data_IF_098161257259
#
_entry.id   IF_098161257259
#
_cell.length_a   1.000
_cell.length_b   1.000
_cell.length_c   1.000
_cell.angle_alpha   90.00
_cell.angle_beta   90.00
_cell.angle_gamma   90.00
#
_symmetry.space_group_name_H-M   'P 1'
#
loop_
_entity.id
_entity.type
_entity.pdbx_description
1 polymer ?
#
# COMPACT_ATOMS: atom_id res chain seq x y z
N UNK A 1 -37.38 23.25 55.48
CA UNK A 1 -37.42 21.80 55.80
C UNK A 1 -38.96 21.15 55.34
N UNK A 2 -38.76 19.97 55.06
CA UNK A 2 -39.64 18.86 54.13
C UNK A 2 -40.72 19.29 53.69
N UNK A 3 -41.54 18.54 52.63
CA UNK A 3 -40.67 17.69 51.63
C UNK A 3 -41.38 17.05 50.78
N UNK A 4 -41.17 17.26 49.47
CA UNK A 4 -42.09 17.47 48.17
C UNK A 4 -43.07 15.35 48.37
N UNK A 5 -44.16 15.65 48.18
CA UNK A 5 -44.67 14.18 47.62
C UNK A 5 -44.90 14.49 46.28
N UNK A 6 -44.68 12.92 45.68
CA UNK A 6 -44.60 12.55 44.25
C UNK A 6 -45.50 10.86 44.35
N UNK A 7 -46.87 11.30 43.73
CA UNK A 7 -47.28 10.04 42.99
C UNK A 7 -47.43 10.13 41.53
N UNK A 8 -46.45 8.94 41.13
CA UNK A 8 -47.49 8.21 39.47
C UNK A 8 -46.89 6.92 39.40
N UNK A 9 -48.02 6.41 39.54
CA UNK A 9 -48.13 5.25 38.69
C UNK A 9 -48.78 4.93 37.32
N UNK A 10 -48.14 4.76 36.23
CA UNK A 10 -48.61 3.62 35.26
C UNK A 10 -47.50 3.15 34.35
N UNK A 11 -46.83 2.02 34.79
CA UNK A 11 -45.77 1.23 33.68
C UNK A 11 -46.39 0.59 32.54
N UNK A 12 -45.94 0.85 31.57
CA UNK A 12 -45.88 0.14 30.26
C UNK A 12 -44.39 -1.27 30.44
N UNK A 13 -44.30 -2.16 30.85
CA UNK A 13 -43.14 -3.09 31.18
C UNK A 13 -41.88 -2.86 29.57
N UNK A 14 -41.11 -2.44 29.55
CA UNK A 14 -40.03 -3.71 28.60
C UNK A 14 -39.27 -4.55 29.51
N UNK A 15 -39.58 -5.60 29.20
CA UNK A 15 -39.14 -7.00 29.44
C UNK A 15 -37.47 -6.62 29.46
N UNK A 16 -36.97 -7.00 30.68
CA UNK A 16 -35.69 -6.99 30.92
C UNK A 16 -35.21 -8.25 30.16
N UNK A 17 -34.51 -8.08 28.91
CA UNK A 17 -33.29 -9.24 28.45
C UNK A 17 -32.48 -9.97 29.63
N UNK A 18 -32.72 -10.76 29.92
CA UNK A 18 -31.90 -11.16 30.99
C UNK A 18 -30.26 -11.58 30.45
N UNK A 19 -29.35 -10.49 30.52
CA UNK A 19 -28.02 -10.24 30.33
C UNK A 19 -27.43 -11.29 31.62
N UNK A 20 -27.86 -13.13 31.35
CA UNK A 20 -27.61 -13.95 31.71
C UNK A 20 -25.99 -13.42 32.30
N UNK A 21 -25.52 -13.56 33.51
CA UNK A 21 -24.30 -13.38 33.87
C UNK A 21 -23.27 -14.07 33.39
N UNK A 22 -22.57 -13.22 32.65
CA UNK A 22 -21.07 -13.15 32.03
C UNK A 22 -20.29 -13.62 33.07
N UNK A 23 -20.26 -14.34 33.44
CA UNK A 23 -18.72 -15.01 34.73
C UNK A 23 -17.62 -15.01 33.69
N UNK A 24 -17.09 -14.10 34.31
CA UNK A 24 -15.47 -13.57 33.85
C UNK A 24 -14.72 -14.90 33.83
N UNK A 25 -14.91 -15.47 32.54
CA UNK A 25 -13.94 -16.22 31.84
C UNK A 25 -12.57 -15.67 32.28
N UNK A 26 -12.11 -15.79 33.46
CA UNK A 26 -10.38 -15.78 33.15
C UNK A 26 -9.82 -16.14 32.06
N UNK A 27 -9.48 -15.30 31.50
CA UNK A 27 -8.59 -15.13 29.85
C UNK A 27 -7.16 -15.98 30.52
N UNK A 28 -7.42 -17.67 30.57
CA UNK A 28 -6.39 -18.44 30.28
C UNK A 28 -5.20 -17.85 29.81
N UNK A 29 -4.21 -17.43 29.43
CA UNK A 29 -3.07 -17.47 28.52
C UNK A 29 -2.60 -18.64 28.04
N UNK A 30 -2.54 -18.21 26.61
CA UNK A 30 -2.34 -19.79 26.14
C UNK A 30 -1.09 -20.85 26.33
N UNK A 31 -1.35 -21.59 26.72
CA UNK A 31 -0.12 -22.90 27.43
C UNK A 31 0.57 -22.83 25.94
N UNK A 32 1.81 -22.40 25.99
CA UNK A 32 2.34 -22.38 24.60
C UNK A 32 3.55 -24.15 24.64
N UNK A 33 3.14 -25.00 24.08
CA UNK A 33 3.95 -26.33 24.28
C UNK A 33 5.29 -26.05 24.10
N UNK A 34 5.93 -24.98 23.43
CA UNK A 34 7.20 -24.22 23.26
C UNK A 34 7.51 -22.52 23.33
N UNK A 35 8.16 -22.12 24.41
CA UNK A 35 8.65 -21.19 24.74
C UNK A 35 8.80 -20.42 23.64
N UNK A 36 7.89 -19.55 23.45
CA UNK A 36 8.75 -18.52 22.11
C UNK A 36 10.12 -18.14 22.20
N UNK A 37 10.83 -18.46 21.33
CA UNK A 37 11.88 -18.15 20.91
C UNK A 37 12.36 -16.97 20.37
N UNK A 38 12.70 -16.08 21.85
CA UNK A 38 13.33 -14.72 20.93
C UNK A 38 12.41 -13.65 21.93
N UNK A 39 12.65 -12.39 21.99
CA UNK A 39 12.10 -11.71 22.63
C UNK A 39 10.94 -11.32 22.68
N UNK A 40 9.49 -11.36 23.29
CA UNK A 40 8.30 -10.98 22.87
C UNK A 40 8.01 -9.46 22.21
N UNK A 41 8.54 -8.62 23.16
CA UNK A 41 8.88 -7.52 22.12
C UNK A 41 8.88 -7.33 20.68
N UNK A 42 9.96 -8.22 20.37
CA UNK A 42 10.12 -8.21 18.83
C UNK A 42 9.13 -9.40 17.70
N UNK A 43 8.45 -9.85 18.56
CA UNK A 43 7.94 -11.09 18.24
C UNK A 43 6.34 -11.08 18.77
N UNK A 44 5.31 -10.27 17.89
CA UNK A 44 4.04 -9.70 17.97
C UNK A 44 3.83 -8.56 18.61
N UNK A 45 4.81 -7.13 18.70
CA UNK A 45 4.25 -5.76 19.32
C UNK A 45 3.83 -5.14 18.03
N UNK A 46 3.62 -5.47 16.59
CA UNK A 46 2.97 -5.06 15.64
C UNK A 46 1.37 -5.14 15.61
N UNK A 47 0.77 -3.60 15.96
CA UNK A 47 -0.66 -3.71 15.54
C UNK A 47 -1.33 -4.70 14.78
N UNK A 48 -0.32 -4.63 13.92
CA UNK A 48 -1.20 -5.30 12.20
C UNK A 48 -1.14 -6.99 12.35
N UNK A 49 -0.21 -7.28 13.27
CA UNK A 49 -0.08 -8.56 13.79
C UNK A 49 -1.45 -9.02 14.44
N UNK A 50 -1.71 -8.14 15.73
CA UNK A 50 -2.61 -8.54 16.42
C UNK A 50 -4.06 -8.45 15.67
N UNK A 51 -4.29 -7.26 14.66
CA UNK A 51 -5.51 -7.34 13.77
C UNK A 51 -5.61 -8.58 12.77
N UNK A 52 -4.56 -9.04 12.31
CA UNK A 52 -4.64 -9.79 11.25
C UNK A 52 -5.40 -11.51 11.91
N UNK A 53 -5.31 -11.04 13.35
CA UNK A 53 -5.80 -12.69 14.36
C UNK A 53 -7.16 -12.14 14.59
N UNK A 54 -7.67 -10.64 14.95
CA UNK A 54 -8.62 -10.47 15.05
C UNK A 54 -10.05 -10.17 14.10
N UNK A 55 -9.73 -8.59 13.30
CA UNK A 55 -10.37 -8.86 12.39
C UNK A 55 -10.99 -9.58 11.76
N UNK A 56 -12.34 -9.41 11.24
CA UNK A 56 -13.47 -9.93 9.93
C UNK A 56 -13.05 -9.80 8.81
N UNK A 57 -12.87 -10.50 7.80
CA UNK A 57 -12.63 -10.06 6.53
C UNK A 57 -13.80 -9.68 6.06
N UNK A 58 -13.50 -8.87 5.07
CA UNK A 58 -14.92 -7.88 4.49
C UNK A 58 -14.77 -8.21 2.87
N UNK A 59 -13.74 -8.75 2.76
CA UNK A 59 -14.37 -9.86 0.97
C UNK A 59 -15.38 -10.48 1.26
N UNK A 60 -16.36 -10.38 0.79
CA UNK A 60 -17.66 -11.58 1.18
C UNK A 60 -17.85 -12.37 -0.01
N UNK A 61 -16.76 -12.34 -1.27
CA UNK A 61 -16.47 -12.94 -2.54
C UNK A 61 -16.05 -14.86 -1.58
N UNK A 62 -17.35 -15.84 -2.11
CA UNK A 62 -16.65 -16.85 -1.69
C UNK A 62 -15.10 -17.47 -2.15
N UNK A 63 -14.89 -18.67 -1.69
CA UNK A 63 -13.24 -19.44 -2.33
C UNK A 63 -13.29 -19.63 -3.51
N UNK A 64 -14.31 -20.04 -4.24
CA UNK A 64 -14.70 -20.53 -5.49
C UNK A 64 -14.63 -19.28 -6.60
N UNK A 65 -15.34 -18.32 -6.00
CA UNK A 65 -15.16 -16.78 -6.89
C UNK A 65 -13.85 -16.46 -6.90
N UNK A 66 -12.91 -16.57 -5.88
CA UNK A 66 -12.11 -15.69 -5.59
C UNK A 66 -11.06 -16.33 -6.54
N UNK A 67 -11.27 -17.61 -6.72
CA UNK A 67 -10.59 -18.70 -7.56
C UNK A 67 -10.45 -18.74 -9.22
N UNK A 68 -12.01 -18.47 -9.19
CA UNK A 68 -12.56 -18.32 -11.02
C UNK A 68 -12.00 -17.18 -10.79
N UNK A 69 -12.15 -15.77 -10.53
CA UNK A 69 -12.00 -14.54 -10.57
C UNK A 69 -10.14 -14.35 -10.84
N UNK A 70 -9.25 -15.04 -10.26
CA UNK A 70 -7.94 -15.11 -10.83
C UNK A 70 -7.55 -14.84 -11.79
N UNK A 71 -7.95 -15.86 -12.36
CA UNK A 71 -7.66 -16.05 -14.19
C UNK A 71 -8.27 -15.79 -15.68
N UNK A 72 -9.86 -15.39 -14.56
CA UNK A 72 -10.76 -15.27 -15.65
C UNK A 72 -11.40 -13.64 -15.90
N UNK A 73 -11.35 -13.00 -14.81
CA UNK A 73 -11.89 -12.00 -14.90
C UNK A 73 -11.45 -11.01 -15.88
N UNK A 74 -12.24 -9.84 -16.42
CA UNK A 74 -11.86 -9.32 -17.41
C UNK A 74 -10.91 -7.78 -17.06
N UNK A 75 -11.01 -7.55 -15.66
CA UNK A 75 -10.44 -6.73 -14.96
C UNK A 75 -8.73 -7.11 -14.29
N UNK A 76 -7.84 -6.75 -15.22
CA UNK A 76 -6.43 -7.19 -14.26
C UNK A 76 -6.50 -7.07 -12.91
N UNK A 77 -6.74 -5.71 -12.51
CA UNK A 77 -6.82 -5.30 -11.10
C UNK A 77 -7.50 -6.65 -10.11
N UNK A 78 -8.86 -6.60 -10.94
CA UNK A 78 -9.75 -8.06 -9.86
C UNK A 78 -8.80 -9.11 -9.96
N UNK A 79 -8.24 -9.47 -11.14
CA UNK A 79 -7.23 -10.47 -11.05
C UNK A 79 -6.46 -10.84 -10.52
N UNK A 80 -5.18 -9.72 -10.51
CA UNK A 80 -4.23 -9.55 -9.34
C UNK A 80 -4.89 -10.03 -7.72
N UNK A 81 -5.90 -8.75 -7.51
CA UNK A 81 -6.61 -8.76 -5.80
C UNK A 81 -6.95 -10.28 -5.71
N UNK A 82 -7.60 -10.85 -6.74
CA UNK A 82 -8.03 -12.23 -6.11
C UNK A 82 -6.86 -13.45 -5.77
N UNK A 83 -5.41 -13.13 -6.56
CA UNK A 83 -4.29 -14.03 -6.73
C UNK A 83 -3.84 -13.30 -4.74
N UNK A 84 -3.68 -12.56 -4.71
CA UNK A 84 -3.38 -11.95 -3.47
C UNK A 84 -4.04 -12.62 -2.15
N UNK A 85 -5.95 -12.25 -2.95
CA UNK A 85 -6.83 -12.91 -1.53
C UNK A 85 -6.76 -14.36 -1.21
N UNK A 86 -6.66 -15.01 -2.62
CA UNK A 86 -6.69 -16.55 -2.76
C UNK A 86 -5.18 -16.74 -1.23
N UNK A 87 -4.16 -16.10 -1.97
CA UNK A 87 -2.79 -16.49 -0.87
C UNK A 87 -3.29 -16.48 0.79
N UNK A 88 -3.69 -14.93 1.14
CA UNK A 88 -4.47 -14.56 2.57
C UNK A 88 -5.27 -15.39 2.84
N UNK A 89 -6.03 -16.21 2.23
CA UNK A 89 -6.95 -17.21 3.02
C UNK A 89 -6.33 -18.35 2.85
N UNK A 90 -4.54 -18.78 2.83
CA UNK A 90 -4.38 -19.97 2.85
C UNK A 90 -5.16 -20.96 1.88
N UNK A 91 -5.61 -20.68 0.64
CA UNK A 91 -6.20 -21.59 -0.02
C UNK A 91 -6.10 -22.87 -0.69
N UNK A 92 -6.11 -24.21 -0.85
CA UNK A 92 -4.67 -25.26 -1.11
C UNK A 92 -4.23 -24.94 -2.80
N UNK A 93 -3.00 -25.32 -3.27
CA UNK A 93 -2.43 -24.57 -4.45
C UNK A 93 -2.46 -23.55 -4.97
N UNK A 94 -2.55 -22.34 -4.33
CA UNK A 94 -1.71 -21.37 -4.21
C UNK A 94 -0.55 -21.16 -5.25
N UNK A 95 0.35 -21.91 -5.16
CA UNK A 95 1.37 -22.27 -5.91
C UNK A 95 0.82 -22.49 -7.45
N UNK A 96 0.29 -23.65 -7.83
CA UNK A 96 -0.03 -23.57 -8.77
C UNK A 96 -0.94 -22.68 -9.72
N UNK A 97 -1.78 -21.65 -9.00
CA UNK A 97 -2.50 -21.13 -8.96
C UNK A 97 -1.91 -19.95 -9.61
N UNK A 98 -0.61 -19.21 -8.55
CA UNK A 98 0.13 -18.30 -9.56
C UNK A 98 0.85 -18.32 -10.01
N UNK A 99 1.67 -19.92 -10.31
CA UNK A 99 2.41 -20.22 -11.57
C UNK A 99 1.33 -19.92 -12.64
N UNK A 100 0.06 -20.67 -13.30
CA UNK A 100 -0.42 -19.96 -14.35
C UNK A 100 -0.76 -18.70 -13.98
N UNK A 101 -1.39 -17.86 -13.65
CA UNK A 101 -1.38 -16.43 -13.74
C UNK A 101 0.02 -16.25 -14.50
N UNK A 102 1.28 -16.09 -13.94
CA UNK A 102 2.64 -15.82 -14.52
C UNK A 102 2.47 -16.68 -15.76
N UNK A 103 2.39 -17.40 -16.27
CA UNK A 103 2.32 -18.38 -17.85
C UNK A 103 0.96 -16.94 -18.94
N UNK A 104 0.10 -16.99 -17.75
CA UNK A 104 -1.34 -16.98 -19.19
C UNK A 104 -1.99 -15.66 -19.10
N UNK A 105 -1.57 -15.03 -17.96
CA UNK A 105 -1.84 -13.06 -17.91
C UNK A 105 -1.58 -12.56 -19.41
N UNK A 106 -1.86 -11.73 -19.69
CA UNK A 106 -1.39 -11.04 -20.76
C UNK A 106 -1.18 -9.27 -20.16
N UNK A 107 -0.91 -8.83 -18.64
CA UNK A 107 -0.70 -7.63 -18.15
C UNK A 107 0.71 -7.75 -17.30
N UNK A 108 1.49 -7.63 -17.97
CA UNK A 108 3.13 -7.79 -17.43
C UNK A 108 2.91 -7.46 -15.54
N UNK A 109 2.61 -6.76 -15.29
CA UNK A 109 1.99 -6.30 -13.90
C UNK A 109 1.18 -7.22 -12.80
N UNK A 110 0.15 -8.04 -13.56
CA UNK A 110 -0.15 -9.29 -13.11
C UNK A 110 0.71 -10.29 -12.79
N UNK A 111 1.51 -10.75 -13.94
CA UNK A 111 2.35 -11.58 -13.59
C UNK A 111 3.27 -11.47 -13.25
N UNK A 112 4.06 -9.92 -12.56
CA UNK A 112 5.10 -10.14 -11.41
C UNK A 112 4.62 -9.74 -10.12
N UNK A 113 3.42 -9.37 -10.33
CA UNK A 113 2.94 -9.86 -8.66
C UNK A 113 2.53 -11.08 -8.13
N UNK A 114 2.04 -11.47 -9.06
CA UNK A 114 1.93 -13.36 -8.90
C UNK A 114 3.26 -13.67 -8.39
N UNK A 115 4.63 -13.56 -8.93
CA UNK A 115 5.76 -13.45 -8.97
C UNK A 115 5.93 -13.44 -7.46
N UNK A 116 5.62 -12.01 -7.23
CA UNK A 116 5.90 -11.35 -5.73
C UNK A 116 4.98 -12.34 -4.59
N UNK A 117 3.76 -12.93 -5.06
CA UNK A 117 3.27 -13.43 -3.92
C UNK A 117 3.48 -14.43 -3.83
N UNK A 118 4.17 -15.37 -4.82
CA UNK A 118 5.11 -16.66 -4.80
C UNK A 118 6.16 -16.81 -4.22
N UNK A 119 7.02 -15.66 -4.14
CA UNK A 119 8.07 -15.07 -2.94
C UNK A 119 7.67 -15.00 -1.58
N UNK A 120 6.43 -14.23 -1.29
CA UNK A 120 5.50 -14.46 -0.16
C UNK A 120 5.06 -15.54 0.46
N UNK A 121 4.81 -16.91 -0.16
CA UNK A 121 4.44 -18.53 0.19
C UNK A 121 5.93 -18.56 0.20
N UNK A 122 6.53 -18.27 -0.31
CA UNK A 122 7.89 -18.81 0.27
C UNK A 122 8.30 -20.75 0.27
N UNK A 123 9.55 -21.14 0.49
CA UNK A 123 9.54 -22.64 0.75
C UNK A 123 9.68 -23.30 -1.20
N UNK A 124 10.60 -24.33 -0.86
CA UNK A 124 10.71 -25.26 -2.52
C UNK A 124 10.02 -25.19 -3.37
N UNK A 125 8.76 -25.60 -3.73
CA UNK A 125 7.92 -25.30 -4.45
C UNK A 125 7.50 -23.70 -4.87
N UNK A 126 7.61 -22.62 -3.99
CA UNK A 126 7.63 -21.44 -4.73
C UNK A 126 8.94 -20.89 -5.12
N UNK A 127 10.33 -21.46 -4.92
CA UNK A 127 11.10 -21.71 -5.23
C UNK A 127 11.33 -21.98 -6.84
N UNK A 128 11.08 -22.92 -7.13
CA UNK A 128 11.04 -23.69 -8.23
C UNK A 128 10.21 -23.20 -9.10
N UNK A 129 8.81 -22.70 -9.13
CA UNK A 129 8.04 -21.79 -9.76
C UNK A 129 8.74 -20.12 -10.40
N UNK A 130 9.55 -19.78 -9.25
CA UNK A 130 9.76 -18.48 -9.63
C UNK A 130 11.54 -18.74 -10.74
N UNK A 131 12.09 -19.86 -10.71
CA UNK A 131 13.04 -20.47 -11.43
C UNK A 131 12.71 -20.81 -12.83
N UNK A 132 11.45 -20.96 -12.68
CA UNK A 132 10.85 -21.58 -14.06
C UNK A 132 10.56 -20.55 -15.28
N UNK A 133 10.75 -19.25 -14.40
CA UNK A 133 10.28 -17.82 -15.35
C UNK A 133 11.56 -16.75 -15.29
N UNK A 134 12.53 -17.12 -14.64
CA UNK A 134 14.28 -16.29 -14.48
C UNK A 134 14.21 -16.04 -16.09
N UNK A 135 13.74 -16.80 -17.50
CA UNK A 135 14.32 -16.78 -19.25
C UNK A 135 12.93 -16.05 -19.26
N UNK A 136 11.98 -15.58 -19.02
CA UNK A 136 10.85 -15.11 -19.91
C UNK A 136 11.22 -14.58 -20.84
N UNK A 137 9.90 -14.43 -21.80
CA UNK A 137 9.49 -13.44 -22.83
C UNK A 137 9.84 -11.67 -22.56
N UNK A 138 9.06 -11.74 -21.32
CA UNK A 138 8.97 -10.48 -21.06
C UNK A 138 9.94 -10.26 -20.46
N UNK A 139 11.76 -9.58 -20.37
CA UNK A 139 12.72 -9.29 -19.63
C UNK A 139 12.81 -8.86 -18.45
N UNK A 140 11.54 -8.02 -17.92
CA UNK A 140 11.40 -8.06 -16.41
C UNK A 140 10.46 -8.91 -15.65
N UNK A 141 9.44 -9.70 -16.57
CA UNK A 141 9.36 -10.47 -15.48
C UNK A 141 10.19 -11.29 -15.20
N UNK A 142 11.14 -11.69 -16.53
CA UNK A 142 12.45 -12.40 -16.37
C UNK A 142 13.18 -12.20 -15.00
N UNK A 143 13.34 -11.07 -14.74
CA UNK A 143 13.97 -10.40 -13.83
C UNK A 143 13.75 -10.21 -12.79
N UNK A 144 12.53 -9.56 -12.24
CA UNK A 144 11.64 -9.82 -10.98
C UNK A 144 11.71 -11.81 -10.62
N UNK A 145 11.53 -12.69 -11.48
CA UNK A 145 11.54 -14.06 -11.35
C UNK A 145 12.68 -14.00 -10.60
N UNK A 146 13.76 -14.13 -11.34
CA UNK A 146 15.30 -13.89 -10.42
C UNK A 146 15.90 -13.63 -9.08
N UNK A 147 15.14 -12.39 -9.09
CA UNK A 147 15.16 -11.05 -8.34
C UNK A 147 14.63 -12.02 -6.64
N UNK A 148 13.72 -12.08 -7.00
CA UNK A 148 12.60 -13.45 -6.10
C UNK A 148 13.12 -14.38 -6.05
N UNK A 149 13.51 -15.17 -6.69
CA UNK A 149 14.21 -16.48 -6.32
C UNK A 149 15.89 -16.33 -5.59
N UNK A 150 16.50 -15.05 -5.67
CA UNK A 150 17.84 -14.84 -5.29
C UNK A 150 17.49 -14.63 -3.75
N UNK A 151 16.53 -13.82 -3.54
CA UNK A 151 16.26 -13.27 -2.12
C UNK A 151 15.94 -14.59 -1.34
N UNK A 152 14.74 -15.71 -1.60
CA UNK A 152 14.88 -16.78 -0.90
C UNK A 152 15.33 -17.04 -0.77
N UNK A 153 16.62 -17.45 -1.77
CA UNK A 153 17.73 -18.65 -1.45
C UNK A 153 18.88 -17.81 -0.83
N UNK A 154 19.12 -16.38 -0.85
CA UNK A 154 20.26 -15.90 -0.49
C UNK A 154 19.95 -14.61 0.80
N UNK A 155 19.02 -13.99 0.65
CA UNK A 155 18.27 -12.97 1.38
C UNK A 155 18.87 -11.61 0.60
N UNK A 156 19.52 -11.49 -0.89
CA UNK A 156 20.27 -10.84 -1.68
C UNK A 156 19.53 -11.09 -3.19
N UNK A 157 18.93 -9.81 -3.53
CA UNK A 157 18.74 -9.86 -5.33
C UNK A 157 19.37 -9.96 -6.21
N UNK A 158 19.05 -10.09 -7.29
CA UNK A 158 20.02 -10.45 -8.62
C UNK A 158 19.20 -10.03 -9.63
N UNK A 159 19.87 -9.30 -10.08
CA UNK A 159 19.43 -8.47 -11.39
C UNK A 159 20.33 -9.25 -12.95
N UNK A 160 19.45 -8.71 -13.95
CA UNK A 160 20.02 -9.52 -15.60
C UNK A 160 21.33 -7.67 -15.88
N UNK A 161 21.74 -7.99 -16.97
CA UNK A 161 22.75 -6.77 -17.08
C UNK A 161 22.07 -6.32 -18.51
N UNK A 162 21.00 -5.87 -18.77
CA UNK A 162 20.53 -5.07 -19.76
C UNK A 162 21.45 -3.72 -19.69
N UNK A 163 21.17 -2.87 -20.72
CA UNK A 163 21.78 -2.00 -20.79
C UNK A 163 20.51 -0.53 -20.74
N UNK A 164 21.07 0.46 -20.12
CA UNK A 164 20.28 1.41 -19.68
C UNK A 164 19.97 2.72 -20.15
N UNK A 165 18.75 3.72 -20.57
CA UNK A 165 19.10 4.70 -20.57
C UNK A 165 18.24 5.84 -19.24
N UNK A 166 18.44 6.76 -19.58
CA UNK A 166 18.16 8.00 -18.70
C UNK A 166 17.86 9.28 -19.94
N UNK A 167 16.66 9.88 -19.52
CA UNK A 167 15.88 11.67 -20.21
C UNK A 167 16.84 12.21 -19.40
N UNK A 168 17.97 13.42 -19.62
CA UNK A 168 18.80 14.09 -18.29
C UNK A 168 17.48 15.27 -18.68
N UNK A 169 16.58 15.74 -18.86
CA UNK A 169 15.71 16.59 -18.93
C UNK A 169 14.37 16.26 -18.28
N UNK A 170 14.46 15.37 -17.52
CA UNK A 170 13.45 14.76 -16.43
C UNK A 170 13.84 15.73 -15.01
N UNK A 171 12.56 15.86 -14.22
CA UNK A 171 12.99 16.49 -13.31
C UNK A 171 13.77 15.76 -12.15
N UNK A 172 13.28 14.52 -12.46
CA UNK A 172 14.06 13.30 -11.56
C UNK A 172 14.97 12.66 -11.90
N UNK A 173 15.91 12.30 -11.69
CA UNK A 173 17.18 11.53 -12.14
C UNK A 173 16.84 10.09 -11.65
N UNK A 174 15.97 9.20 -10.82
CA UNK A 174 15.45 8.59 -11.27
C UNK A 174 13.68 8.22 -10.73
N UNK A 175 12.84 7.42 -11.37
CA UNK A 175 11.17 7.10 -10.77
C UNK A 175 11.14 6.02 -10.83
N UNK A 176 10.75 5.38 -9.57
CA UNK A 176 10.74 3.71 -9.46
C UNK A 176 9.24 3.60 -9.13
N UNK A 177 8.59 3.01 -9.71
CA UNK A 177 7.45 2.34 -9.28
C UNK A 177 7.36 1.74 -8.35
N UNK A 178 6.68 1.89 -7.43
CA UNK A 178 6.23 1.34 -6.19
C UNK A 178 5.08 0.11 -6.41
N UNK A 179 5.79 -1.09 -6.68
CA UNK A 179 4.25 -1.97 -5.93
C UNK A 179 4.34 -2.07 -4.30
N UNK A 180 3.46 -2.16 -4.00
CA UNK A 180 3.03 -2.13 -2.71
C UNK A 180 1.51 -2.97 -1.83
N UNK A 181 1.53 -3.73 -1.64
CA UNK A 181 0.75 -4.72 -0.43
C UNK A 181 0.69 -4.56 0.78
N UNK A 182 -0.64 -4.37 1.13
CA UNK A 182 -1.20 -3.91 2.59
C UNK A 182 -2.50 -4.27 2.91
N UNK A 183 -2.32 -4.78 4.27
CA UNK A 183 -3.16 -4.69 4.98
C UNK A 183 -4.33 -3.60 5.38
N UNK A 184 -5.44 -3.06 5.46
CA UNK A 184 -6.20 -2.29 5.69
C UNK A 184 -7.16 -2.85 6.64
N UNK A 185 -6.89 -2.41 7.99
CA UNK A 185 -7.80 -3.09 8.94
C UNK A 185 -8.76 -1.74 9.51
N UNK A 186 -9.86 -1.60 9.41
CA UNK A 186 -11.19 -0.82 9.47
C UNK A 186 -11.95 -0.80 10.83
N UNK A 187 -11.92 -0.13 11.57
CA UNK A 187 -12.64 0.02 13.07
C UNK A 187 -13.89 0.05 12.11
N UNK A 188 -15.07 -1.12 13.17
CA UNK A 188 -16.11 -1.27 12.94
C UNK A 188 -16.93 -0.82 13.75
N UNK A 189 -16.59 0.01 14.94
CA UNK A 189 -17.71 0.48 16.48
C UNK A 189 -17.07 1.24 16.51
N UNK A 190 -17.70 2.29 17.13
CA UNK A 190 -16.62 3.16 18.29
C UNK A 190 -16.47 3.15 19.75
N UNK A 191 -16.39 1.33 19.99
CA UNK A 191 -15.55 0.53 20.91
C UNK A 191 -14.41 0.15 20.74
N UNK A 192 -14.00 0.20 19.12
CA UNK A 192 -12.02 -0.02 18.80
C UNK A 192 -11.92 -1.44 19.00
N UNK A 193 -13.09 -2.46 19.50
CA UNK A 193 -12.33 -4.13 19.58
C UNK A 193 -12.66 -4.71 18.55
N UNK A 194 -13.44 -4.35 17.60
CA UNK A 194 -14.39 -4.95 15.97
C UNK A 194 -13.84 -3.95 15.08
N UNK A 195 -12.84 -5.18 14.50
CA UNK A 195 -12.07 -4.78 13.18
C UNK A 195 -12.26 -5.22 11.65
N UNK A 196 -12.54 -4.79 10.79
CA UNK A 196 -12.85 -5.41 9.69
C UNK A 196 -11.51 -5.37 8.55
N UNK A 197 -11.09 -6.33 8.33
CA UNK A 197 -9.72 -6.13 7.56
C UNK A 197 -10.12 -6.89 6.01
N UNK A 198 -9.39 -5.83 4.78
CA UNK A 198 -9.19 -6.19 3.10
C UNK A 198 -7.72 -5.83 3.25
N UNK A 199 -7.34 -6.94 2.91
CA UNK A 199 -6.02 -7.52 1.57
C UNK A 199 -6.08 -6.33 0.60
N UNK A 200 -5.33 -5.52 0.23
CA UNK A 200 -4.60 -4.83 -0.96
C UNK A 200 -3.92 -5.13 -1.72
N UNK A 201 -3.77 -5.72 -3.24
CA UNK A 201 -2.84 -6.21 -3.73
C UNK A 201 -2.26 -4.78 -4.46
N UNK A 202 -1.01 -4.54 -5.05
CA UNK A 202 -0.50 -3.66 -5.86
C UNK A 202 -1.23 -2.55 -6.99
N UNK A 203 -2.36 -3.37 -7.52
CA UNK A 203 -3.20 -2.93 -8.89
C UNK A 203 -4.52 -1.95 -7.76
N UNK A 204 -4.35 -3.03 -6.83
CA UNK A 204 -5.93 -2.86 -6.05
C UNK A 204 -5.74 -1.49 -4.91
N UNK A 205 -4.63 -1.57 -4.62
CA UNK A 205 -3.98 0.13 -3.75
C UNK A 205 -3.79 0.89 -4.98
N UNK A 206 -2.93 1.18 -5.88
CA UNK A 206 -2.33 2.24 -7.12
C UNK A 206 -3.94 2.65 -7.29
N UNK A 207 -5.17 1.85 -7.83
CA UNK A 207 -6.52 2.05 -8.32
C UNK A 207 -7.17 3.17 -7.00
N UNK A 208 -7.06 2.50 -5.97
CA UNK A 208 -7.72 3.48 -4.57
C UNK A 208 -7.35 4.49 -3.96
N UNK A 209 -5.88 4.67 -3.82
CA UNK A 209 -4.77 6.05 -2.95
C UNK A 209 -3.99 6.20 -4.34
N UNK A 210 -4.28 5.67 -5.45
CA UNK A 210 -2.92 6.17 -6.41
C UNK A 210 -1.75 5.50 -6.86
N UNK A 211 -1.44 5.29 -8.04
CA UNK A 211 0.38 4.53 -7.78
C UNK A 211 0.97 5.82 -7.81
N UNK A 212 1.96 5.20 -6.69
CA UNK A 212 3.31 5.35 -5.97
C UNK A 212 4.66 5.31 -6.47
N UNK A 213 5.09 6.61 -6.72
CA UNK A 213 6.69 6.42 -7.41
C UNK A 213 7.50 7.21 -6.33
N UNK A 214 8.50 6.82 -6.10
CA UNK A 214 9.88 6.97 -5.39
C UNK A 214 11.06 7.38 -6.46
N UNK A 215 10.78 9.22 -6.14
CA UNK A 215 11.56 9.93 -7.04
C UNK A 215 13.30 10.77 -6.68
N UNK A 216 13.97 9.77 -6.36
CA UNK A 216 15.28 10.00 -5.75
C UNK A 216 16.21 10.95 -6.81
N UNK A 217 16.44 12.22 -6.05
CA UNK A 217 17.54 12.73 -6.67
C UNK A 217 19.25 12.52 -6.33
N UNK A 218 20.22 11.99 -7.05
CA UNK A 218 21.74 11.62 -6.94
C UNK A 218 21.92 12.43 -5.42
N UNK A 219 21.44 13.91 -5.71
CA UNK A 219 21.85 15.00 -4.80
C UNK A 219 21.28 15.08 -3.32
N UNK A 220 19.87 14.77 -3.12
CA UNK A 220 19.41 14.87 -2.13
C UNK A 220 19.21 12.85 -1.40
N UNK A 221 18.87 12.04 -2.59
CA UNK A 221 18.44 11.35 -1.91
C UNK A 221 19.11 10.34 -0.54
N UNK A 222 19.79 10.85 0.33
CA UNK A 222 20.72 10.32 1.39
C UNK A 222 19.71 11.38 2.87
N UNK A 223 18.79 12.19 2.51
CA UNK A 223 17.89 12.95 3.03
C UNK A 223 16.95 13.05 3.05
N UNK A 224 16.47 12.96 1.53
CA UNK A 224 15.26 13.78 1.23
C UNK A 224 15.13 12.90 -0.06
N UNK A 225 13.70 12.07 0.37
CA UNK A 225 13.01 11.79 -1.24
C UNK A 225 11.66 12.25 -1.69
N UNK A 226 11.19 12.22 -2.76
CA UNK A 226 9.72 12.96 -3.27
C UNK A 226 9.22 11.56 -2.95
N UNK A 227 8.07 11.33 -2.80
CA UNK A 227 6.98 10.09 -3.21
C UNK A 227 5.76 10.62 -4.02
N UNK A 228 5.90 10.88 -4.94
CA UNK A 228 4.60 10.93 -5.94
C UNK A 228 3.68 10.31 -6.00
N UNK A 229 2.08 10.45 -6.00
CA UNK A 229 0.92 9.52 -6.19
C UNK A 229 0.12 10.03 -7.20
N UNK A 230 0.44 9.30 -8.32
CA UNK A 230 -1.10 9.60 -9.60
C UNK A 230 -2.10 8.70 -9.72
N UNK A 231 -3.07 9.18 -9.47
CA UNK A 231 -4.38 8.38 -9.62
C UNK A 231 -4.95 8.89 -10.51
N UNK A 232 -5.11 7.54 -11.85
CA UNK A 232 -6.06 7.78 -13.04
C UNK A 232 -7.43 7.67 -12.56
N UNK A 233 -7.99 8.17 -13.75
CA UNK A 233 -9.37 7.60 -13.53
C UNK A 233 -10.57 8.67 -12.75
N UNK A 234 -9.91 9.45 -11.81
CA UNK A 234 -10.23 10.45 -10.90
C UNK A 234 -11.30 11.07 -11.70
N UNK A 235 -10.73 12.42 -12.64
CA UNK A 235 -11.31 13.42 -13.48
C UNK A 235 -11.78 12.97 -14.56
N UNK A 236 -12.69 13.77 -14.95
CA UNK A 236 -13.69 13.45 -16.30
C UNK A 236 -13.12 13.78 -17.75
N UNK A 237 -11.58 14.73 -17.57
CA UNK A 237 -10.64 14.89 -18.55
C UNK A 237 -9.40 14.50 -18.58
N UNK A 238 -9.87 12.70 -17.67
CA UNK A 238 -8.71 11.90 -18.06
C UNK A 238 -7.00 12.14 -17.45
N UNK A 239 -7.15 13.60 -16.31
CA UNK A 239 -5.87 13.55 -16.29
C UNK A 239 -5.45 12.98 -14.92
N UNK A 240 -4.23 12.89 -14.22
CA UNK A 240 -4.44 12.33 -12.76
C UNK A 240 -5.03 13.48 -11.80
N UNK A 241 -5.42 12.73 -10.61
CA UNK A 241 -5.21 13.85 -9.37
C UNK A 241 -3.76 13.32 -8.94
N UNK A 242 -2.93 14.04 -8.46
CA UNK A 242 -1.82 13.63 -7.91
C UNK A 242 -1.52 14.09 -6.45
N UNK A 243 -0.94 13.35 -5.78
CA UNK A 243 -0.81 13.77 -4.56
C UNK A 243 1.16 13.38 -4.08
N UNK A 244 1.44 14.52 -3.62
CA UNK A 244 3.18 14.50 -3.33
C UNK A 244 3.36 14.48 -2.26
N UNK A 245 4.48 13.71 -1.72
CA UNK A 245 4.82 13.58 -0.33
C UNK A 245 6.42 14.15 -0.28
N UNK A 246 6.54 14.49 0.56
CA UNK A 246 8.24 15.32 0.93
C UNK A 246 8.67 14.47 2.12
N UNK A 247 9.67 13.43 1.43
CA UNK A 247 9.86 12.25 2.66
C UNK A 247 11.65 12.99 3.24
N UNK A 248 11.54 12.99 4.59
CA UNK A 248 12.84 13.71 4.89
C UNK A 248 13.54 12.54 6.05
N UNK A 249 14.62 11.92 6.32
CA UNK A 249 15.24 10.97 6.56
C UNK A 249 16.51 10.78 6.68
N UNK A 250 17.22 9.53 6.89
CA UNK A 250 18.84 9.28 6.58
C UNK A 250 18.53 7.96 5.98
N UNK A 251 19.52 7.68 5.07
CA UNK A 251 20.30 6.36 4.18
C UNK A 251 21.11 6.26 4.19
N UNK A 252 21.15 5.30 4.99
CA UNK A 252 22.55 4.54 5.56
C UNK A 252 22.78 3.59 4.23
N UNK A 253 24.83 3.50 4.27
CA UNK A 253 25.28 3.10 2.88
C UNK A 253 26.01 1.72 3.83
N UNK A 254 25.65 0.87 3.91
CA UNK A 254 25.96 -0.36 4.66
C UNK A 254 27.15 -1.27 3.84
N UNK A 255 27.00 -1.18 2.69
CA UNK A 255 28.28 -1.49 1.97
C UNK A 255 28.13 -0.74 0.17
N UNK A 256 29.32 -1.19 -0.28
CA UNK A 256 29.33 -0.66 -1.93
C UNK A 256 28.00 -1.28 -1.88
N UNK A 257 26.91 -0.75 -2.61
CA UNK A 257 25.55 -1.19 -3.44
C UNK A 257 24.24 -1.34 -2.52
N UNK A 258 24.38 -1.41 -1.31
CA UNK A 258 23.44 -1.92 -0.49
C UNK A 258 23.35 -0.72 0.60
N UNK A 259 22.13 -0.90 1.39
CA UNK A 259 21.95 0.37 2.72
C UNK A 259 20.32 0.06 2.91
N UNK A 260 20.29 1.03 3.96
CA UNK A 260 19.03 1.32 4.84
C UNK A 260 18.62 2.49 4.70
N UNK A 261 17.04 2.57 4.87
CA UNK A 261 16.51 3.94 4.73
C UNK A 261 15.03 4.15 6.12
N UNK A 262 15.41 5.27 6.42
CA UNK A 262 14.29 5.77 7.53
C UNK A 262 14.04 7.09 6.75
N UNK A 263 12.58 7.10 6.61
CA UNK A 263 12.28 8.33 5.40
C UNK A 263 11.01 8.75 6.48
N UNK A 264 10.35 10.18 7.06
CA UNK A 264 9.23 10.62 7.06
C UNK A 264 8.70 11.53 6.51
N UNK A 265 7.48 11.81 5.98
CA UNK A 265 6.76 12.67 5.56
C UNK A 265 5.73 13.18 6.32
N UNK A 266 5.45 14.44 6.79
CA UNK A 266 4.54 15.12 7.31
C UNK A 266 3.84 16.33 6.46
N UNK A 267 2.74 16.30 6.26
CA UNK A 267 2.52 17.22 5.20
C UNK A 267 0.66 17.53 5.51
N UNK A 268 -0.06 18.84 5.23
CA UNK A 268 -1.38 19.09 5.21
C UNK A 268 -1.93 18.73 4.07
N UNK A 269 -3.21 17.41 4.28
CA UNK A 269 -3.54 16.62 3.30
C UNK A 269 -5.13 17.20 3.65
N UNK A 270 -6.31 17.20 2.41
CA UNK A 270 -7.43 17.68 2.79
C UNK A 270 -8.05 15.71 3.58
N UNK A 271 -8.92 15.78 3.94
CA UNK A 271 -9.42 14.98 4.74
C UNK A 271 -10.93 14.89 4.07
N UNK A 272 -11.33 14.63 2.83
CA UNK A 272 -13.23 14.63 2.39
C UNK A 272 -13.72 13.19 3.30
N UNK A 273 -15.18 14.07 3.90
CA UNK A 273 -15.91 13.18 5.09
C UNK A 273 -16.81 12.47 4.24
N UNK A 274 -16.84 12.33 2.80
CA UNK A 274 -17.40 11.71 1.93
C UNK A 274 -17.10 10.01 1.71
N UNK A 275 -15.28 9.90 2.13
CA UNK A 275 -13.96 9.23 1.93
C UNK A 275 -13.66 8.98 -0.08
N UNK A 276 -14.28 9.85 -0.71
CA UNK A 276 -13.60 9.79 -1.87
C UNK A 276 -12.43 11.19 -2.15
N UNK A 277 -11.54 10.89 -2.35
CA UNK A 277 -10.89 11.97 -2.82
C UNK A 277 -11.62 13.04 -4.21
N UNK A 278 -11.61 14.39 -3.61
CA UNK A 278 -12.30 15.16 -4.67
C UNK A 278 -13.56 15.66 -4.31
N UNK A 279 -14.34 14.93 -3.25
CA UNK A 279 -15.68 14.81 -3.06
C UNK A 279 -15.68 15.62 -2.04
N UNK A 280 -16.25 16.92 -1.88
CA UNK A 280 -16.73 17.94 -0.99
C UNK A 280 -17.92 17.76 -0.10
N UNK A 281 -18.88 16.81 -1.07
CA UNK A 281 -20.58 16.88 -0.72
C UNK A 281 -20.49 16.97 0.66
N UNK A 282 -20.04 15.83 1.37
CA UNK A 282 -19.90 16.45 2.86
C UNK A 282 -19.08 16.77 3.47
N UNK A 283 -18.56 17.85 3.25
CA UNK A 283 -17.52 18.38 3.77
C UNK A 283 -15.83 17.81 3.85
N UNK A 284 -15.02 18.71 4.14
CA UNK A 284 -13.51 18.23 4.02
C UNK A 284 -12.68 19.04 5.58
N UNK A 285 -11.75 18.15 5.93
CA UNK A 285 -10.61 18.94 6.81
C UNK A 285 -9.39 18.73 6.37
N UNK A 286 -8.94 19.92 6.33
CA UNK A 286 -7.30 20.32 6.51
C UNK A 286 -6.53 19.30 7.51
N UNK A 287 -6.24 18.13 7.57
CA UNK A 287 -4.99 17.58 8.43
C UNK A 287 -3.85 17.70 8.18
N UNK A 288 -2.87 17.15 9.24
CA UNK A 288 -1.46 16.92 9.34
C UNK A 288 -1.52 15.39 9.25
N UNK A 289 -1.05 14.92 7.93
CA UNK A 289 -0.90 13.15 7.49
C UNK A 289 0.37 13.02 7.57
N UNK A 290 1.32 12.17 8.46
CA UNK A 290 2.16 11.57 8.32
C UNK A 290 2.10 9.97 7.83
N UNK A 291 3.65 9.96 6.97
CA UNK A 291 4.04 8.46 6.83
C UNK A 291 5.38 8.29 7.09
N UNK A 292 5.32 6.74 7.30
CA UNK A 292 6.85 6.81 7.22
C UNK A 292 6.64 5.18 6.44
N UNK A 293 8.13 5.55 6.42
CA UNK A 293 8.72 4.52 5.48
C UNK A 293 10.37 3.83 5.41
N UNK A 294 10.28 2.31 5.67
CA UNK A 294 12.30 1.98 6.10
C UNK A 294 12.16 1.04 5.17
N UNK A 295 13.27 0.41 4.96
CA UNK A 295 13.54 -0.68 4.19
C UNK A 295 15.12 -0.40 3.79
N UNK A 296 15.55 -1.33 2.38
CA UNK A 296 16.90 -1.57 1.96
C UNK A 296 16.61 -0.79 0.49
N UNK A 297 17.84 -0.22 0.32
CA UNK A 297 18.03 0.03 -1.01
C UNK A 297 19.32 -1.14 -1.79
N UNK A 298 19.08 -1.30 -3.04
CA UNK A 298 20.53 -1.83 -3.74
C UNK A 298 20.80 -0.92 -4.56
N UNK A 299 21.74 -0.35 -5.09
CA UNK A 299 21.95 -0.13 -6.19
C UNK A 299 23.07 -0.68 -7.11
N UNK A 300 22.81 -0.40 -8.42
CA UNK A 300 23.75 -1.12 -9.62
C UNK A 300 24.87 -0.29 -9.97
N UNK A 301 25.99 -0.40 -9.37
CA UNK A 301 27.59 -0.23 -10.24
C UNK A 301 27.70 0.33 -11.48
N UNK A 302 26.80 -0.83 -11.77
CA UNK A 302 27.03 -0.53 -13.89
C UNK A 302 25.79 0.84 -14.22
N UNK A 303 25.28 1.36 -13.56
CA UNK A 303 24.23 2.27 -13.79
C UNK A 303 24.49 3.78 -13.44
N UNK A 304 25.24 4.34 -13.53
CA UNK A 304 25.73 5.36 -12.86
C UNK A 304 25.37 6.93 -13.25
N UNK A 305 24.43 7.85 -12.44
CA UNK A 305 24.00 8.79 -12.63
C UNK A 305 24.48 10.24 -12.36
N UNK A 306 25.25 10.86 -12.57
CA UNK A 306 25.59 12.09 -11.76
C UNK A 306 27.14 11.95 -10.91
N UNK A 307 27.36 10.54 -11.20
CA UNK A 307 29.04 10.35 -10.62
C UNK A 307 28.48 9.08 -9.48
N UNK A 308 27.18 8.78 -9.41
CA UNK A 308 26.39 8.24 -8.26
C UNK A 308 26.02 7.15 -8.91
N UNK A 309 26.06 5.51 -8.22
CA UNK A 309 24.88 4.12 -8.57
C UNK A 309 23.88 4.63 -8.43
N UNK A 310 23.10 4.46 -9.34
CA UNK A 310 21.76 4.43 -9.44
C UNK A 310 20.76 2.69 -8.72
N UNK A 311 19.58 3.75 -8.11
CA UNK A 311 19.31 2.87 -7.01
C UNK A 311 18.26 1.68 -7.62
N UNK A 312 18.64 0.65 -8.07
CA UNK A 312 17.96 -0.60 -9.00
C UNK A 312 16.79 -1.54 -8.96
N UNK A 313 16.87 -0.76 -7.45
CA UNK A 313 15.49 -1.80 -6.51
C UNK A 313 15.39 -1.47 -5.09
N UNK A 314 14.43 -1.34 -4.57
CA UNK A 314 14.45 -0.89 -3.10
C UNK A 314 12.89 -1.93 -2.20
N UNK A 315 12.92 -2.05 -1.52
CA UNK A 315 12.30 -3.04 -0.96
C UNK A 315 11.90 -2.51 0.90
N UNK A 316 10.77 -2.37 1.18
CA UNK A 316 10.93 -1.72 2.82
C UNK A 316 9.48 -2.87 3.36
N UNK A 317 9.14 -1.77 4.72
CA UNK A 317 7.68 -2.05 4.86
C UNK A 317 6.96 -0.39 5.16
N UNK A 318 5.76 -0.28 5.01
CA UNK A 318 5.33 0.87 5.31
C UNK A 318 3.73 0.83 6.42
N UNK A 319 3.44 1.52 7.19
CA UNK A 319 2.80 1.76 8.02
C UNK A 319 2.20 3.33 8.17
N UNK A 320 0.76 3.31 8.28
CA UNK A 320 0.72 4.74 8.14
C UNK A 320 -1.34 4.25 8.60
N UNK A 321 -1.66 5.74 9.01
CA UNK A 321 -3.07 5.35 9.48
C UNK A 321 -4.21 6.16 8.08
N UNK A 322 -5.49 5.61 8.19
CA UNK A 322 -6.07 6.09 7.48
C UNK A 322 -7.90 6.76 7.66
N UNK A 323 -7.98 6.96 6.74
CA UNK A 323 -10.11 7.21 6.92
C UNK A 323 -10.57 6.95 5.98
N UNK A 324 -11.31 6.08 6.31
CA UNK A 324 -12.33 5.28 5.29
C UNK A 324 -13.78 6.00 5.72
N UNK A 325 -14.49 6.15 5.23
CA UNK A 325 -16.29 6.25 5.27
C UNK A 325 -16.60 4.50 5.21
N UNK A 326 -17.01 4.34 6.03
CA UNK A 326 -17.45 2.59 6.35
C UNK A 326 -19.01 2.68 5.44
N UNK A 327 -20.05 3.72 5.83
CA UNK A 327 -21.25 3.37 5.85
C UNK A 327 -21.36 4.35 4.24
N UNK A 328 -20.43 4.56 3.57
CA UNK A 328 -20.55 4.57 1.95
C UNK A 328 -20.49 3.52 1.43
N UNK A 329 -19.57 2.29 1.56
CA UNK A 329 -19.27 1.21 1.48
C UNK A 329 -19.81 0.20 1.93
N UNK A 330 -21.11 -0.11 2.59
CA UNK A 330 -21.65 -0.95 3.42
C UNK A 330 -22.67 -1.51 2.46
N UNK A 331 -22.25 -3.57 2.30
CA UNK A 331 -23.12 -4.05 1.07
C UNK A 331 -22.62 -3.31 -0.10
N UNK A 332 -21.74 -3.20 -0.64
CA UNK A 332 -20.70 -2.45 -1.84
C UNK A 332 -19.81 -3.78 -2.04
N UNK A 333 -20.13 -4.30 -3.31
CA UNK A 333 -18.57 -5.76 -3.80
C UNK A 333 -17.70 -4.87 -3.68
N UNK A 334 -16.46 -5.78 -3.80
CA UNK A 334 -15.14 -5.26 -4.00
C UNK A 334 -14.94 -4.49 -5.29
N UNK A 335 -15.61 -4.66 -6.15
CA UNK A 335 -15.12 -3.59 -7.24
C UNK A 335 -15.95 -2.05 -7.07
N UNK A 336 -16.74 -2.18 -6.27
CA UNK A 336 -17.73 -1.32 -6.11
C UNK A 336 -16.59 -0.13 -4.67
N UNK A 337 -15.79 -0.84 -4.44
CA UNK A 337 -15.12 -0.13 -3.09
C UNK A 337 -13.40 0.18 -3.43
N UNK A 338 -12.83 -0.36 -4.95
CA UNK A 338 -11.57 -0.08 -5.26
C UNK A 338 -11.80 1.01 -6.30
N UNK A 339 -12.30 1.82 -6.32
CA UNK A 339 -12.45 2.83 -7.17
C UNK A 339 -11.44 3.60 -7.39
N UNK A 340 -11.37 4.96 -7.89
CA UNK A 340 -10.40 5.80 -7.92
C UNK A 340 -10.61 6.71 -6.94
N UNK A 341 -9.61 7.05 -6.02
CA UNK A 341 -9.66 8.27 -4.45
C UNK A 341 -10.63 7.64 -3.97
N UNK A 342 -10.66 6.17 -3.68
CA UNK A 342 -12.26 5.91 -2.50
C UNK A 342 -11.49 5.37 -0.73
N UNK A 343 -9.94 6.34 -0.78
CA UNK A 343 -9.41 6.16 0.84
C UNK A 343 -8.63 7.39 0.71
N UNK A 344 -8.59 7.96 1.98
CA UNK A 344 -7.33 8.90 2.23
C UNK A 344 -6.78 8.91 3.37
N UNK A 345 -5.32 8.72 3.50
CA UNK A 345 -4.27 8.89 4.30
C UNK A 345 -4.71 9.81 5.45
N UNK A 346 -4.52 9.29 6.50
CA UNK A 346 -4.55 10.08 8.16
C UNK A 346 -3.54 9.62 8.93
N UNK A 347 -3.42 10.35 9.87
CA UNK A 347 -2.74 10.26 11.38
C UNK A 347 -3.48 10.49 12.75
N UNK A 348 -3.04 9.82 13.58
CA UNK A 348 -3.46 9.56 14.88
C UNK A 348 -2.74 10.95 15.95
N UNK A 349 -2.10 11.55 15.66
CA UNK A 349 -1.46 12.18 16.38
C UNK A 349 -1.72 14.09 16.13
N UNK A 350 -3.28 13.90 15.31
CA UNK A 350 -3.50 15.73 15.45
C UNK A 350 -5.28 15.50 15.71
N UNK A 351 -6.18 16.59 15.47
CA UNK A 351 -7.20 16.36 15.58
C UNK A 351 -8.31 15.26 14.94
N UNK A 352 -8.16 14.41 13.85
CA UNK A 352 -7.93 13.28 13.12
C UNK A 352 -8.29 12.25 14.23
N UNK A 353 -7.75 12.08 15.58
CA UNK A 353 -7.68 11.25 16.31
C UNK A 353 -9.17 10.37 16.45
N UNK A 354 -10.39 11.17 16.24
CA UNK A 354 -11.40 10.24 16.01
C UNK A 354 -11.94 9.96 14.93
N UNK A 355 -11.55 10.85 13.63
CA UNK A 355 -11.74 10.03 12.52
C UNK A 355 -10.84 9.02 12.20
N UNK A 356 -9.43 8.86 12.46
CA UNK A 356 -8.37 8.04 11.74
C UNK A 356 -8.93 6.55 12.11
N UNK A 357 -9.60 5.75 11.60
CA UNK A 357 -10.38 4.46 11.41
C UNK A 357 -9.93 3.28 11.17
N UNK A 358 -8.79 3.65 10.23
CA UNK A 358 -8.45 2.91 9.41
C UNK A 358 -6.57 2.48 9.85
N UNK A 359 -6.45 1.11 9.79
CA UNK A 359 -4.94 1.14 10.30
C UNK A 359 -4.32 0.04 9.18
N UNK A 360 -3.32 0.74 8.13
CA UNK A 360 -2.46 0.25 7.02
C UNK A 360 -1.25 0.05 7.75
N UNK A 361 -1.28 -1.10 7.09
CA UNK A 361 0.29 -1.72 7.27
C UNK A 361 0.44 -3.05 5.82
N UNK A 362 2.35 -3.07 5.49
CA UNK A 362 1.94 -3.54 4.61
C UNK A 362 3.99 -4.27 4.31
N UNK A 363 3.98 -3.83 2.86
CA UNK A 363 5.55 -3.68 2.65
C UNK A 363 5.36 -3.42 0.98
N UNK A 364 6.10 -3.12 0.68
CA UNK A 364 6.43 -2.78 -0.83
C UNK A 364 8.07 -2.67 -1.67
N UNK A 365 7.93 -3.01 -2.84
CA UNK A 365 8.88 -3.15 -3.74
C UNK A 365 8.84 -2.13 -5.19
N UNK A 366 10.63 -1.96 -5.25
CA UNK A 366 10.23 -1.00 -6.57
C UNK A 366 11.72 -1.77 -7.37
N UNK A 367 11.74 -1.23 -8.85
CA UNK A 367 12.75 -1.66 -8.93
C UNK A 367 12.54 -0.92 -10.27
N UNK A 368 13.67 -0.57 -11.18
CA UNK A 368 13.96 0.05 -12.44
C UNK A 368 13.55 -0.74 -13.75
N UNK A 369 12.18 -0.44 -14.40
CA UNK A 369 12.00 -1.50 -15.65
C UNK A 369 11.91 -0.63 -16.44
N UNK A 370 11.78 -1.59 -17.79
CA UNK A 370 12.18 -1.25 -19.37
C UNK A 370 10.37 -0.85 -19.58
N UNK A 371 10.01 0.27 -19.35
CA UNK A 371 8.96 0.56 -19.49
C UNK A 371 8.17 1.01 -21.02
N UNK A 372 9.13 0.96 -21.80
CA UNK A 372 8.68 0.84 -23.23
C UNK A 372 8.64 -0.30 -24.68
N UNK A 373 9.55 -1.35 -23.57
CA UNK A 373 9.80 -2.17 -24.45
C UNK A 373 10.66 -2.27 -25.17
N UNK A 374 12.12 -1.32 -25.08
CA UNK A 374 13.20 -1.46 -25.70
C UNK A 374 14.61 -2.26 -25.54
N UNK A 375 14.21 -3.27 -24.57
CA UNK A 375 15.09 -3.74 -24.49
C UNK A 375 16.00 -2.88 -23.08
N UNK A 376 15.60 -1.90 -22.71
CA UNK A 376 16.63 -1.08 -21.88
C UNK A 376 15.25 -0.68 -21.20
N UNK A 377 16.50 -0.77 -19.57
CA UNK A 377 16.03 -0.23 -18.26
C UNK A 377 16.03 1.33 -18.33
N UNK A 378 14.35 1.73 -18.42
CA UNK A 378 14.42 3.54 -18.10
C UNK A 378 14.52 4.00 -16.99
N UNK A 379 15.23 4.56 -16.48
CA UNK A 379 15.86 5.39 -15.17
C UNK A 379 14.51 6.04 -14.40
N UNK A 380 14.27 7.15 -15.59
CA UNK A 380 13.05 8.53 -15.18
C UNK A 380 12.05 8.57 -16.12
N UNK A 381 12.03 7.16 -16.83
CA UNK A 381 10.48 7.34 -18.29
C UNK A 381 9.21 7.63 -17.60
N UNK A 382 8.88 7.78 -16.32
CA UNK A 382 7.60 7.71 -15.81
C UNK A 382 7.32 9.22 -15.60
N UNK A 383 5.62 9.75 -15.63
CA UNK A 383 5.50 10.83 -15.85
C UNK A 383 5.64 11.60 -14.33
N UNK A 384 5.96 12.29 -13.96
CA UNK A 384 6.01 13.00 -11.99
C UNK A 384 5.73 14.22 -12.31
N UNK A 385 4.46 14.73 -12.06
CA UNK A 385 4.19 16.03 -11.69
C UNK A 385 4.11 16.45 -10.31
N UNK A 386 5.56 16.36 -9.91
CA UNK A 386 5.76 17.09 -8.77
C UNK A 386 7.28 18.39 -9.00
N UNK A 387 7.27 19.03 -8.07
CA UNK A 387 9.06 19.59 -8.06
C UNK A 387 9.82 18.39 -7.12
N UNK A 388 10.60 19.16 -6.66
CA UNK A 388 12.04 18.61 -6.07
C UNK A 388 11.49 19.04 -4.66
N UNK A 389 11.04 19.86 -4.04
CA UNK A 389 9.87 19.87 -2.76
C UNK A 389 8.86 19.18 -3.22
N UNK A 390 7.95 18.34 -3.53
CA UNK A 390 6.92 18.21 -3.49
C UNK A 390 5.89 18.66 -3.40
N UNK A 391 5.70 20.06 -4.74
CA UNK A 391 4.73 20.88 -5.12
C UNK A 391 4.43 20.51 -6.34
N UNK A 392 3.15 20.71 -6.41
CA UNK A 392 2.23 20.04 -7.57
C UNK A 392 3.17 21.10 -9.25
N UNK A 393 3.20 20.14 -9.88
CA UNK A 393 4.23 20.47 -11.66
C UNK A 393 3.25 19.80 -12.40
N UNK A 394 2.09 20.31 -13.23
CA UNK A 394 1.39 20.01 -13.80
C UNK A 394 2.42 19.33 -14.67
N UNK A 395 3.16 20.69 -15.76
CA UNK A 395 4.01 20.75 -17.05
C UNK A 395 5.38 19.93 -17.23
N UNK A 396 6.02 19.50 -15.68
CA UNK A 396 7.28 18.46 -15.20
C UNK A 396 8.64 19.55 -15.60
N UNK A 397 8.14 20.91 -15.40
CA UNK A 397 9.62 21.84 -15.48
C UNK A 397 10.31 22.27 -14.36
N UNK A 398 9.75 21.65 -13.22
CA UNK A 398 10.17 21.74 -12.08
C UNK A 398 10.01 23.38 -11.27
N UNK A 399 9.14 23.52 -11.68
CA UNK A 399 8.16 25.14 -11.06
C UNK A 399 6.92 24.65 -10.43
N UNK A 400 6.80 25.29 -9.43
CA UNK A 400 5.45 24.90 -8.86
C UNK A 400 4.08 25.54 -9.42
N UNK A 401 2.94 25.12 -10.04
CA UNK A 401 2.04 25.36 -10.53
C UNK A 401 1.19 26.51 -9.49
N UNK A 402 1.45 26.10 -7.85
CA UNK A 402 1.19 26.99 -6.89
C UNK A 402 2.41 26.26 -5.78
N UNK A 403 3.33 28.08 -5.20
CA UNK A 403 4.20 27.35 -4.04
C UNK A 403 3.08 26.66 -3.03
N UNK A 404 3.97 26.08 -2.11
CA UNK A 404 3.40 25.35 -1.22
C UNK A 404 2.47 24.36 -0.88
N UNK A 405 1.65 23.99 -1.90
CA UNK A 405 0.69 23.19 -2.61
C UNK A 405 1.60 21.84 -3.10
N UNK A 406 0.96 20.72 -2.20
CA UNK A 406 1.30 19.37 -2.51
C UNK A 406 0.24 18.27 -3.16
N UNK A 407 -0.74 18.40 -3.72
CA UNK A 407 -1.93 17.89 -3.82
C UNK A 407 -3.09 18.79 -4.80
N UNK A 408 -3.60 17.82 -5.71
CA UNK A 408 -4.08 18.61 -7.02
C UNK A 408 -5.57 19.72 -5.78
N UNK A 409 -5.76 20.77 -6.92
CA UNK A 409 -6.41 21.74 -6.44
C UNK A 409 -7.75 21.95 -7.02
N UNK A 410 -7.86 21.05 -8.12
CA UNK A 410 -8.80 21.55 -8.76
C UNK A 410 -10.54 21.27 -8.44
N UNK A 411 -10.99 20.86 -7.32
CA UNK A 411 -11.80 21.10 -6.98
C UNK A 411 -12.67 22.53 -6.21
N UNK A 412 -11.39 23.19 -5.86
CA UNK A 412 -11.60 24.54 -5.54
C UNK A 412 -11.85 25.02 -3.87
N UNK A 413 -12.17 23.51 -3.29
CA UNK A 413 -12.46 23.12 -1.83
C UNK A 413 -11.01 24.40 -1.15
N UNK A 414 -9.78 24.42 -1.83
CA UNK A 414 -8.74 24.82 -0.89
C UNK A 414 -9.21 26.53 -0.48
N UNK A 415 -10.14 27.10 -1.13
CA UNK A 415 -10.55 28.25 -1.18
C UNK A 415 -11.72 28.62 -0.15
N UNK A 416 -12.63 27.67 -0.02
CA UNK A 416 -13.86 27.42 0.58
C UNK A 416 -13.45 27.13 2.24
#
# INVERSE_FOLDING_TARGET
MLLIGSERMTGMALESVDLGQVSGVEAQAPVWDHYLQGDPARLNSDFGEFLKRTAIRLDVRTDDQVAQEALNHRDPMIREQSLFQYVDRGLPGAVDLLTEAVKTDSVREVRWNALWALEKIGGPRALKALQGFVNDDDADVGEWARLFASELTTGLPAFDSRSWKQDPDRTFDETILLNIDVDVYVRLDDTGRHWGKISLAPQGLARSYGQAHACPNSATRDQQLVISKNLAGLHDDGTPHVENFLFRGVTNHASAGRGSFFFESRGLRPIFMSGQADNDSLGHRNEMVSAKRSGEWTTDPLMEIKGKPAIRYVRGAVQTWGYINFETMRGSSLEEILFPGNSILGTLDTPTGPLANAYITGTFKGKLVDWDGDGKIDVNSLDIYSTHEAEVDTNQDNIADEPGVQFCTRTGWMHS
#
